data_IF_084256800564
#
_entry.id   IF_084256800564
#
_cell.length_a   1.000
_cell.length_b   1.000
_cell.length_c   1.000
_cell.angle_alpha   90.00
_cell.angle_beta   90.00
_cell.angle_gamma   90.00
#
_symmetry.space_group_name_H-M   'P 1'
#
loop_
_entity.id
_entity.type
_entity.pdbx_description
1 polymer ?
#
# COMPACT_ATOMS: atom_id res chain seq x y z
N UNK A 1 57.32 45.82 -19.05
CA UNK A 1 57.76 44.58 -18.80
C UNK A 1 57.59 44.68 -17.12
N UNK A 2 56.50 44.09 -17.12
CA UNK A 2 55.94 43.50 -15.66
C UNK A 2 54.82 42.87 -15.50
N UNK A 3 55.08 41.38 -15.29
CA UNK A 3 53.74 40.36 -16.19
C UNK A 3 52.08 40.94 -15.07
N UNK A 4 51.00 40.48 -15.73
CA UNK A 4 49.89 40.56 -15.34
C UNK A 4 49.71 39.00 -15.36
N UNK A 5 49.63 38.50 -14.56
CA UNK A 5 49.44 36.79 -14.26
C UNK A 5 48.72 36.31 -13.87
N UNK A 6 46.99 36.34 -14.73
CA UNK A 6 46.03 35.95 -14.63
C UNK A 6 45.76 34.31 -14.48
N UNK A 7 45.56 34.28 -13.13
CA UNK A 7 45.66 33.02 -12.41
C UNK A 7 43.92 32.44 -12.78
N UNK A 8 43.77 31.69 -13.19
CA UNK A 8 42.11 31.19 -13.61
C UNK A 8 42.50 29.99 -12.81
N UNK A 9 41.89 30.40 -11.85
CA UNK A 9 41.41 29.09 -10.91
C UNK A 9 40.01 28.71 -11.48
N UNK A 10 40.61 27.40 -12.14
CA UNK A 10 39.56 25.96 -12.25
C UNK A 10 38.71 25.61 -10.63
N UNK A 11 37.93 25.95 -10.53
CA UNK A 11 37.05 24.92 -9.68
C UNK A 11 36.65 24.10 -10.38
N UNK A 12 37.16 22.47 -10.11
CA UNK A 12 36.40 21.98 -10.37
C UNK A 12 35.63 21.67 -9.40
N UNK A 13 34.35 21.80 -10.28
CA UNK A 13 32.97 20.92 -8.98
C UNK A 13 33.07 20.08 -8.97
N UNK A 14 33.88 18.84 -8.20
CA UNK A 14 33.34 17.34 -8.15
C UNK A 14 31.60 17.50 -7.55
N UNK A 15 30.97 17.34 -8.44
CA UNK A 15 29.50 16.63 -8.21
C UNK A 15 29.84 15.51 -7.52
N UNK A 16 29.83 15.63 -6.45
CA UNK A 16 29.25 14.25 -5.25
C UNK A 16 27.77 13.67 -6.42
N UNK A 17 27.77 12.70 -6.93
CA UNK A 17 26.35 12.02 -7.38
C UNK A 17 26.23 11.28 -5.89
N UNK A 18 25.68 11.76 -4.92
CA UNK A 18 24.97 11.33 -3.83
C UNK A 18 24.54 9.91 -4.79
N UNK A 19 24.75 8.25 -4.97
CA UNK A 19 24.58 7.33 -5.18
C UNK A 19 23.98 7.15 -4.00
N UNK A 20 22.15 7.28 -4.31
CA UNK A 20 21.12 6.60 -3.48
C UNK A 20 21.24 5.11 -3.71
N UNK A 21 22.71 4.31 -3.13
CA UNK A 21 22.44 3.08 -3.07
C UNK A 21 21.50 2.56 -1.69
N UNK A 22 20.82 2.11 -2.00
CA UNK A 22 20.07 1.43 -1.08
C UNK A 22 21.05 0.53 -0.49
N UNK A 23 20.94 1.25 0.82
CA UNK A 23 21.94 0.21 1.66
C UNK A 23 21.81 -1.35 1.76
N UNK A 24 21.70 -2.17 1.14
CA UNK A 24 21.45 -3.50 0.90
C UNK A 24 21.70 -3.64 2.74
N UNK A 25 20.90 -3.54 3.34
CA UNK A 25 20.60 -4.57 4.64
C UNK A 25 22.13 -5.26 5.23
N UNK A 26 23.13 -4.57 6.07
CA UNK A 26 24.37 -6.01 6.34
C UNK A 26 23.74 -6.80 7.17
N UNK A 27 23.94 -8.18 7.22
CA UNK A 27 23.95 -9.04 8.19
C UNK A 27 23.60 -8.60 9.26
N UNK A 28 24.50 -7.93 9.94
CA UNK A 28 24.66 -7.65 11.04
C UNK A 28 23.18 -6.47 11.96
N UNK A 29 22.74 -5.59 10.80
CA UNK A 29 21.64 -4.46 10.65
C UNK A 29 20.35 -5.56 10.76
N UNK A 30 20.31 -6.60 9.71
CA UNK A 30 18.89 -7.67 9.85
C UNK A 30 19.30 -8.58 11.38
N UNK A 31 20.42 -8.91 11.90
CA UNK A 31 20.16 -9.90 12.72
C UNK A 31 20.20 -8.97 14.57
N UNK A 32 20.68 -8.10 14.32
CA UNK A 32 20.47 -7.16 15.94
C UNK A 32 19.56 -5.70 15.98
N UNK A 33 19.48 -5.30 16.91
CA UNK A 33 18.66 -4.23 17.10
C UNK A 33 19.71 -3.20 18.25
N UNK A 34 19.66 -2.31 17.97
CA UNK A 34 20.63 -1.12 19.11
C UNK A 34 19.39 -0.79 20.15
N UNK A 35 19.12 -1.07 21.61
CA UNK A 35 18.69 -0.59 22.47
C UNK A 35 18.46 0.20 22.67
N UNK A 36 18.99 1.37 22.77
CA UNK A 36 18.90 3.04 22.58
C UNK A 36 17.78 3.52 21.73
N UNK A 37 17.27 2.37 20.75
CA UNK A 37 16.46 2.95 19.72
C UNK A 37 15.12 2.15 20.20
N UNK A 38 15.17 1.45 21.39
CA UNK A 38 13.84 0.36 21.86
C UNK A 38 13.57 1.58 22.90
N UNK A 39 14.69 1.75 24.17
CA UNK A 39 14.29 2.33 25.27
C UNK A 39 15.79 3.47 25.50
N UNK A 40 14.87 4.47 25.87
CA UNK A 40 16.32 5.54 26.11
C UNK A 40 17.04 5.07 27.20
N UNK A 41 18.13 5.19 26.90
CA UNK A 41 19.32 5.68 28.21
C UNK A 41 19.94 3.96 27.86
N UNK A 42 19.20 2.87 27.05
CA UNK A 42 20.48 1.73 26.83
C UNK A 42 21.18 1.82 25.94
N UNK A 43 22.44 0.99 26.27
CA UNK A 43 23.10 0.82 25.71
C UNK A 43 23.16 -0.65 24.78
N UNK A 44 24.34 -0.92 23.79
CA UNK A 44 24.25 -2.45 23.58
C UNK A 44 23.75 -2.43 22.61
N UNK A 45 23.54 -4.33 22.03
CA UNK A 45 22.39 -4.69 21.17
C UNK A 45 21.76 -6.01 21.75
N UNK A 46 20.30 -6.24 21.16
CA UNK A 46 19.86 -7.09 21.23
C UNK A 46 19.51 -8.20 19.90
N UNK A 47 19.83 -9.53 20.31
CA UNK A 47 19.71 -10.34 19.14
C UNK A 47 18.48 -10.37 18.40
N UNK A 48 17.88 -10.41 16.74
CA UNK A 48 16.92 -10.53 16.64
C UNK A 48 16.57 -12.02 16.24
N UNK A 49 15.77 -12.43 16.15
CA UNK A 49 15.52 -14.27 16.13
C UNK A 49 13.83 -14.41 14.96
N UNK A 50 14.20 -15.47 14.49
CA UNK A 50 13.01 -16.01 13.81
C UNK A 50 12.61 -16.84 14.65
N UNK A 51 11.35 -16.74 15.13
CA UNK A 51 10.39 -17.89 16.16
C UNK A 51 9.47 -18.06 15.27
N UNK A 52 8.90 -19.21 15.33
CA UNK A 52 7.44 -20.09 14.48
C UNK A 52 7.07 -20.11 16.03
N UNK A 53 5.65 -19.72 16.10
CA UNK A 53 4.26 -19.91 16.60
C UNK A 53 3.36 -20.81 15.80
N UNK A 54 2.12 -21.75 16.91
CA UNK A 54 1.50 -21.98 16.39
C UNK A 54 1.71 -23.01 15.47
N UNK A 55 3.22 -23.89 15.11
CA UNK A 55 3.25 -24.58 13.99
C UNK A 55 4.06 -24.22 12.53
N UNK A 56 3.52 -23.04 12.26
CA UNK A 56 3.09 -22.66 11.00
C UNK A 56 3.66 -20.61 11.07
N UNK A 57 3.32 -19.98 12.14
CA UNK A 57 3.24 -18.77 12.04
C UNK A 57 4.78 -18.17 11.98
N UNK A 58 5.08 -17.48 11.43
CA UNK A 58 6.64 -16.73 11.63
C UNK A 58 6.52 -15.24 12.27
N UNK A 59 6.88 -15.16 13.73
CA UNK A 59 7.41 -13.69 13.74
C UNK A 59 9.50 -13.65 13.62
N UNK A 60 9.54 -12.39 13.07
CA UNK A 60 11.18 -11.95 13.04
C UNK A 60 11.20 -10.87 14.37
N UNK A 61 11.86 -11.15 15.03
CA UNK A 61 12.04 -9.68 16.16
C UNK A 61 13.02 -10.12 17.76
N UNK A 62 12.97 -9.26 18.22
CA UNK A 62 13.33 -9.22 19.23
C UNK A 62 13.09 -9.84 20.66
N UNK A 63 13.45 -10.16 21.74
CA UNK A 63 12.72 -10.61 22.67
C UNK A 63 12.89 -9.50 23.79
N UNK A 64 11.75 -9.02 24.60
CA UNK A 64 11.25 -8.41 25.91
C UNK A 64 10.07 -8.78 26.48
N UNK A 65 10.39 -8.95 27.56
CA UNK A 65 9.47 -9.21 28.45
C UNK A 65 8.94 -10.41 28.46
N UNK A 66 9.76 -11.71 27.72
CA UNK A 66 9.58 -12.79 27.74
C UNK A 66 8.36 -12.71 26.24
N UNK A 67 8.53 -12.08 25.18
CA UNK A 67 7.44 -11.42 24.14
C UNK A 67 8.42 -11.24 23.14
N UNK A 68 7.83 -12.07 21.76
CA UNK A 68 8.84 -11.38 20.78
C UNK A 68 8.24 -10.51 20.22
N UNK A 69 8.96 -9.44 20.54
CA UNK A 69 8.27 -7.77 19.42
C UNK A 69 8.99 -8.15 18.31
N UNK A 70 7.72 -8.13 17.39
CA UNK A 70 7.86 -7.99 15.60
C UNK A 70 9.05 -6.84 15.23
N UNK A 71 10.59 -7.38 14.59
CA UNK A 71 10.92 -6.19 14.11
C UNK A 71 11.76 -7.01 13.02
N UNK A 72 12.49 -5.88 11.58
CA UNK A 72 13.05 -6.81 10.86
C UNK A 72 13.30 -5.81 9.68
N UNK A 73 14.51 -5.04 9.44
CA UNK A 73 15.56 -4.05 8.63
C UNK A 73 15.30 -4.47 7.61
N UNK A 74 15.60 -5.53 6.88
CA UNK A 74 15.67 -6.08 6.13
C UNK A 74 14.67 -6.82 4.80
N UNK A 75 13.24 -7.57 5.93
CA UNK A 75 12.59 -8.39 5.33
C UNK A 75 11.19 -8.46 5.95
N UNK A 76 10.04 -8.29 5.53
CA UNK A 76 8.90 -8.73 6.62
C UNK A 76 9.00 -9.66 8.04
N UNK A 77 8.77 -8.80 8.45
CA UNK A 77 8.88 -9.29 10.03
C UNK A 77 7.73 -10.46 10.79
N UNK A 78 6.83 -10.54 10.03
CA UNK A 78 5.60 -11.27 10.95
C UNK A 78 4.94 -12.20 9.44
N UNK A 79 5.14 -13.36 9.01
CA UNK A 79 3.75 -14.20 8.09
C UNK A 79 2.85 -15.09 9.21
N UNK A 80 1.79 -14.48 8.79
CA UNK A 80 0.42 -15.47 9.16
C UNK A 80 0.26 -16.21 7.73
N UNK A 81 -0.88 -17.17 8.25
CA UNK A 81 -1.44 -18.36 7.38
C UNK A 81 -2.70 -18.15 7.84
N UNK A 82 -3.37 -17.02 7.27
CA UNK A 82 -5.36 -17.55 7.23
C UNK A 82 -5.70 -18.50 6.54
N UNK A 83 -6.70 -18.98 6.91
CA UNK A 83 -7.32 -20.23 5.82
C UNK A 83 -7.13 -20.21 4.28
N UNK A 84 -7.24 -18.79 3.86
CA UNK A 84 -7.03 -18.71 2.27
C UNK A 84 -5.78 -17.87 1.86
N UNK A 85 -4.93 -18.18 2.65
CA UNK A 85 -3.30 -17.67 1.63
C UNK A 85 -2.47 -17.12 2.93
N UNK A 86 -1.85 -16.41 2.68
CA UNK A 86 -0.35 -16.15 3.35
C UNK A 86 -0.34 -14.83 3.71
N UNK A 87 0.19 -14.31 4.38
CA UNK A 87 0.02 -12.29 4.31
C UNK A 87 1.65 -12.47 5.40
N UNK A 88 2.53 -11.19 4.34
CA UNK A 88 3.87 -10.88 4.83
C UNK A 88 3.38 -9.76 5.22
N UNK A 89 4.32 -8.87 6.75
CA UNK A 89 3.83 -8.10 7.28
C UNK A 89 5.35 -7.14 7.94
N UNK A 90 4.83 -5.80 7.58
CA UNK A 90 6.58 -5.16 7.95
C UNK A 90 6.31 -4.22 8.85
N UNK A 91 7.12 -4.30 9.97
CA UNK A 91 7.54 -4.41 11.59
C UNK A 91 9.20 -3.62 11.91
N UNK A 92 9.19 -2.35 12.23
CA UNK A 92 9.87 -1.97 13.26
C UNK A 92 9.60 -1.58 15.02
N UNK A 93 10.60 -2.01 15.04
CA UNK A 93 10.32 -1.77 16.90
C UNK A 93 8.79 -2.19 17.59
N UNK A 94 7.97 -3.01 16.67
CA UNK A 94 6.65 -3.62 17.26
C UNK A 94 5.85 -2.68 16.09
N UNK A 95 6.29 -1.49 16.01
CA UNK A 95 4.89 -0.43 15.01
C UNK A 95 5.34 -0.81 13.70
N UNK A 96 4.01 -0.45 13.14
CA UNK A 96 3.51 -1.07 11.59
C UNK A 96 4.38 -0.14 10.90
N UNK A 97 5.34 -0.60 9.36
CA UNK A 97 5.80 0.50 8.98
C UNK A 97 5.59 -0.23 7.51
N UNK A 98 5.97 0.87 6.52
CA UNK A 98 5.79 0.71 4.98
C UNK A 98 7.17 0.12 4.72
N UNK A 99 7.26 -0.94 3.36
CA UNK A 99 7.78 -1.40 2.52
C UNK A 99 7.19 -1.06 1.45
N UNK A 100 8.04 -0.67 -0.05
CA UNK A 100 7.52 -0.31 -0.92
C UNK A 100 6.28 0.20 -1.12
N UNK A 101 6.09 1.33 -0.51
CA UNK A 101 5.01 1.60 0.21
C UNK A 101 3.60 0.95 0.83
N UNK A 102 3.65 -0.14 1.04
CA UNK A 102 2.97 -1.27 1.74
C UNK A 102 3.19 -1.32 3.26
N UNK A 103 2.39 -2.09 3.88
CA UNK A 103 2.34 -2.48 5.58
C UNK A 103 2.55 -3.84 5.07
N UNK A 104 1.07 -4.42 4.15
CA UNK A 104 1.13 -5.87 4.50
C UNK A 104 1.06 -6.13 2.97
N UNK A 105 1.58 -7.59 2.44
CA UNK A 105 1.09 -8.36 1.10
C UNK A 105 0.44 -9.56 1.61
N UNK A 106 -0.83 -10.02 0.98
CA UNK A 106 -1.37 -10.88 1.33
C UNK A 106 -1.65 -11.58 0.20
N UNK A 107 -0.95 -12.66 0.25
CA UNK A 107 -1.50 -13.88 -1.38
C UNK A 107 -2.21 -14.94 -1.10
N UNK A 108 -2.95 -14.76 -2.17
CA UNK A 108 -4.33 -15.66 -2.47
C UNK A 108 -4.87 -16.52 -3.88
N UNK A 109 -5.32 -17.12 -3.76
CA UNK A 109 -5.64 -17.74 -4.75
C UNK A 109 -7.51 -17.45 -4.79
N UNK A 110 -7.91 -16.55 -5.79
CA UNK A 110 -9.19 -15.94 -6.28
C UNK A 110 -10.18 -16.79 -6.12
N UNK A 111 -11.55 -16.58 -6.31
CA UNK A 111 -12.94 -17.35 -7.16
C UNK A 111 -12.21 -18.10 -8.62
N UNK A 112 -11.52 -17.43 -9.47
CA UNK A 112 -11.24 -17.91 -10.58
C UNK A 112 -10.02 -18.68 -10.56
N UNK A 113 -9.09 -19.03 -9.16
CA UNK A 113 -7.95 -19.93 -9.51
C UNK A 113 -6.85 -18.96 -9.81
N UNK A 114 -6.68 -17.99 -9.86
CA UNK A 114 -5.50 -16.91 -10.23
C UNK A 114 -5.32 -16.61 -8.81
N UNK A 115 -3.44 -16.64 -8.88
CA UNK A 115 -2.99 -16.37 -7.83
C UNK A 115 -2.93 -14.55 -8.04
N UNK A 116 -3.53 -14.43 -6.60
CA UNK A 116 -4.17 -12.93 -6.36
C UNK A 116 -3.70 -12.13 -4.94
N UNK A 117 -3.10 -10.93 -5.06
CA UNK A 117 -2.69 -10.32 -3.99
C UNK A 117 -3.45 -9.24 -3.24
N UNK A 118 -3.75 -9.15 -2.30
CA UNK A 118 -4.45 -8.14 -1.25
C UNK A 118 -3.19 -7.46 -0.63
N UNK A 119 -2.99 -6.04 -0.88
CA UNK A 119 -1.60 -5.09 -0.12
C UNK A 119 -2.52 -4.50 0.85
N UNK A 120 -2.18 -3.96 1.83
CA UNK A 120 -2.63 -2.85 2.99
C UNK A 120 -1.46 -1.45 3.05
N UNK A 121 -2.20 -0.41 3.30
CA UNK A 121 -0.89 0.56 3.60
C UNK A 121 -1.36 1.49 5.07
N UNK A 122 -0.57 1.89 5.58
CA UNK A 122 -0.86 2.69 6.66
C UNK A 122 -1.62 4.01 5.99
N UNK A 123 -2.62 4.30 7.21
CA UNK A 123 -3.88 5.05 6.86
C UNK A 123 -3.26 6.49 6.80
N UNK A 124 -3.52 6.70 5.69
CA UNK A 124 -3.08 8.29 5.69
C UNK A 124 -4.17 8.82 4.44
N UNK A 125 -4.37 10.65 4.35
CA UNK A 125 -5.40 10.86 3.37
C UNK A 125 -4.89 10.91 2.06
N UNK A 126 -5.19 10.68 0.96
CA UNK A 126 -4.73 11.25 -0.13
C UNK A 126 -4.64 9.72 -0.78
N UNK A 127 -4.82 9.06 -0.20
CA UNK A 127 -3.78 7.46 -0.93
C UNK A 127 -4.77 6.25 -0.63
N UNK A 128 -4.94 5.56 -1.70
CA UNK A 128 -5.55 4.23 -1.05
C UNK A 128 -5.06 2.63 0.14
N UNK A 129 -6.24 2.39 1.03
CA UNK A 129 -5.35 1.64 2.03
C UNK A 129 -5.55 0.25 2.11
N UNK A 130 -6.62 -0.15 1.04
CA UNK A 130 -6.85 -1.71 0.28
C UNK A 130 -6.33 -1.46 -1.64
N UNK A 131 -5.05 -2.54 -1.34
CA UNK A 131 -5.85 -2.28 -3.17
C UNK A 131 -5.67 -3.97 -3.46
N UNK A 132 -6.24 -4.41 -4.92
CA UNK A 132 -6.01 -5.79 -4.91
C UNK A 132 -5.39 -6.19 -6.25
N UNK A 133 -4.65 -6.88 -6.49
CA UNK A 133 -4.07 -7.47 -8.04
C UNK A 133 -4.06 -8.78 -8.34
N UNK A 134 -4.62 -9.29 -9.72
CA UNK A 134 -5.12 -10.31 -10.44
C UNK A 134 -4.32 -10.14 -11.43
N UNK A 135 -3.81 -10.94 -12.10
CA UNK A 135 -3.18 -11.17 -13.18
C UNK A 135 -2.30 -9.96 -13.34
N UNK A 136 -1.42 -9.30 -12.09
CA UNK A 136 -0.96 -8.23 -12.37
C UNK A 136 -1.12 -7.21 -12.74
N UNK A 137 -2.10 -6.89 -12.12
CA UNK A 137 -3.41 -5.64 -12.89
C UNK A 137 -3.92 -5.12 -11.54
N UNK A 138 -4.01 -4.41 -11.32
CA UNK A 138 -4.48 -3.48 -10.37
C UNK A 138 -6.24 -3.77 -10.48
N UNK A 139 -7.32 -4.64 -9.82
CA UNK A 139 -8.33 -4.49 -9.91
C UNK A 139 -9.53 -3.97 -9.26
N UNK A 140 -8.86 -3.53 -7.96
CA UNK A 140 -9.53 -2.74 -6.77
C UNK A 140 -8.81 -2.08 -6.24
N UNK A 141 -9.38 -0.84 -5.24
CA UNK A 141 -8.65 -0.03 -4.66
C UNK A 141 -9.34 0.61 -3.44
N UNK A 142 -9.29 0.76 -2.56
CA UNK A 142 -10.14 1.29 -1.17
C UNK A 142 -9.06 2.53 -0.26
N UNK A 143 -9.82 3.48 -0.78
CA UNK A 143 -10.02 4.92 -0.05
C UNK A 143 -10.46 4.73 1.49
N UNK A 144 -10.04 5.09 2.63
CA UNK A 144 -11.12 4.43 3.84
C UNK A 144 -10.69 6.30 4.56
N UNK A 145 -9.98 7.35 4.36
CA UNK A 145 -9.08 8.32 5.01
C UNK A 145 -9.26 9.55 4.18
N UNK A 146 -10.04 9.46 3.41
CA UNK A 146 -10.26 10.79 2.96
C UNK A 146 -10.57 12.06 3.17
N UNK A 147 -10.44 13.22 3.31
CA UNK A 147 -11.76 14.17 3.86
C UNK A 147 -13.06 14.23 3.67
N UNK A 148 -13.81 14.43 4.29
CA UNK A 148 -15.70 14.28 4.55
C UNK A 148 -15.94 13.35 3.55
N UNK A 149 -15.27 12.36 3.22
CA UNK A 149 -15.63 11.14 3.19
C UNK A 149 -15.25 9.66 3.53
N UNK A 150 -16.66 9.30 3.62
CA UNK A 150 -16.46 7.54 4.71
C UNK A 150 -15.53 6.52 4.06
N UNK A 151 -16.14 6.38 2.95
CA UNK A 151 -14.32 5.52 1.99
C UNK A 151 -15.04 5.63 0.86
N UNK A 152 -14.37 5.04 -0.55
CA UNK A 152 -13.81 4.96 -1.87
C UNK A 152 -13.71 3.61 -2.53
N UNK A 153 -14.37 2.99 -2.84
CA UNK A 153 -14.26 2.07 -3.88
C UNK A 153 -13.82 1.68 -4.86
N UNK A 154 -12.71 2.08 -5.71
CA UNK A 154 -12.94 1.95 -7.61
C UNK A 154 -12.72 0.46 -7.48
N UNK A 155 -13.45 -0.23 -8.97
CA UNK A 155 -12.59 -1.62 -9.41
C UNK A 155 -13.34 -1.31 -10.65
N UNK A 156 -12.71 -2.41 -11.07
CA UNK A 156 -12.54 -2.94 -12.80
C UNK A 156 -12.14 -4.45 -13.26
N UNK A 157 -13.51 -5.01 -13.27
CA UNK A 157 -13.08 -6.70 -13.36
C UNK A 157 -12.60 -7.44 -12.07
N UNK A 158 -12.59 -6.98 -10.86
CA UNK A 158 -12.40 -7.41 -9.56
C UNK A 158 -12.89 -8.66 -9.54
N UNK A 159 -12.70 -10.19 -9.51
CA UNK A 159 -12.84 -11.59 -9.18
C UNK A 159 -13.75 -11.84 -10.71
N UNK A 160 -13.32 -10.77 -11.33
CA UNK A 160 -13.53 -11.34 -12.88
C UNK A 160 -15.34 -11.23 -12.97
N UNK A 161 -15.96 -10.41 -11.83
CA UNK A 161 -17.64 -9.70 -12.09
C UNK A 161 -17.83 -9.16 -13.33
N UNK A 162 -16.81 -8.39 -14.45
CA UNK A 162 -17.07 -7.90 -15.45
C UNK A 162 -17.54 -6.51 -14.85
N UNK A 163 -17.51 -6.14 -13.80
CA UNK A 163 -18.12 -4.39 -13.20
C UNK A 163 -16.59 -3.35 -13.13
N UNK A 164 -17.27 -2.49 -14.43
CA UNK A 164 -15.99 -1.51 -13.53
C UNK A 164 -17.10 -0.34 -12.99
N UNK A 165 -16.50 0.36 -11.88
CA UNK A 165 -17.18 1.26 -11.37
C UNK A 165 -16.30 1.94 -9.96
N UNK A 166 -16.79 2.83 -9.83
CA UNK A 166 -16.76 3.85 -8.43
C UNK A 166 -17.74 3.82 -7.34
N UNK A 167 -17.48 3.64 -6.45
CA UNK A 167 -18.81 4.33 -5.37
C UNK A 167 -18.01 4.39 -4.15
N UNK A 168 -18.46 5.88 -4.39
CA UNK A 168 -17.86 7.07 -2.68
C UNK A 168 -19.48 7.09 -2.09
N UNK A 169 -18.81 6.46 -0.61
CA UNK A 169 -19.79 6.77 0.30
C UNK A 169 -19.32 7.90 1.71
N UNK A 170 -20.53 8.58 1.53
CA UNK A 170 -20.20 10.12 3.05
C UNK A 170 -21.97 9.24 4.26
N UNK A 171 -21.21 9.31 5.03
CA UNK A 171 -22.37 8.69 6.05
C UNK A 171 -23.12 7.75 5.91
N UNK A 172 -24.50 8.37 5.12
CA UNK A 172 -25.77 7.68 4.86
C UNK A 172 -25.68 7.61 3.36
N UNK A 173 -25.07 8.39 2.73
CA UNK A 173 -25.45 8.47 1.20
C UNK A 173 -24.25 7.88 0.60
N UNK A 174 -24.61 7.44 -0.58
CA UNK A 174 -23.44 6.93 -1.43
C UNK A 174 -24.22 7.40 -2.81
N UNK A 175 -22.68 7.29 -3.87
CA UNK A 175 -22.73 7.49 -5.09
C UNK A 175 -22.20 6.51 -5.56
N UNK A 176 -22.84 5.54 -6.70
CA UNK A 176 -21.96 4.51 -7.55
C UNK A 176 -22.06 5.08 -8.85
N UNK A 177 -21.00 5.29 -9.82
CA UNK A 177 -20.40 5.70 -11.33
C UNK A 177 -20.18 4.07 -11.55
N UNK A 178 -21.01 4.02 -12.29
CA UNK A 178 -21.03 2.58 -13.10
C UNK A 178 -20.82 2.36 -14.97
N UNK A 179 -20.06 1.64 -15.48
CA UNK A 179 -19.91 1.22 -16.67
C UNK A 179 -21.23 0.34 -17.19
N UNK A 180 -21.47 0.89 -18.29
CA UNK A 180 -22.99 -0.24 -18.43
C UNK A 180 -22.59 -0.61 -20.30
N UNK A 181 -22.48 -1.86 -20.28
CA UNK A 181 -21.71 -2.45 -21.53
C UNK A 181 -22.86 -2.55 -22.51
N UNK A 182 -23.72 -2.35 -22.07
CA UNK A 182 -24.84 -2.65 -23.47
C UNK A 182 -24.92 -1.16 -24.01
N UNK A 183 -24.58 -0.13 -23.38
CA UNK A 183 -24.58 1.21 -23.79
C UNK A 183 -23.49 1.90 -24.16
N UNK A 184 -21.97 1.26 -23.68
CA UNK A 184 -21.00 1.80 -23.59
C UNK A 184 -20.73 3.18 -23.08
N UNK A 185 -21.77 3.23 -21.71
CA UNK A 185 -21.29 4.54 -21.26
C UNK A 185 -21.60 4.66 -19.80
N UNK A 186 -21.20 5.52 -18.79
CA UNK A 186 -21.77 5.25 -17.48
C UNK A 186 -23.08 5.80 -16.87
N UNK A 187 -23.33 4.95 -16.15
CA UNK A 187 -24.66 5.57 -15.80
C UNK A 187 -24.40 5.94 -14.06
N UNK A 188 -25.34 7.08 -13.16
CA UNK A 188 -24.47 7.92 -11.93
C UNK A 188 -26.16 7.22 -11.23
N UNK A 189 -25.65 6.80 -10.35
CA UNK A 189 -26.88 6.50 -9.25
C UNK A 189 -26.35 6.80 -7.83
N UNK A 190 -27.55 7.75 -6.78
CA UNK A 190 -27.36 8.40 -5.57
C UNK A 190 -28.40 7.32 -5.05
N UNK A 191 -27.92 7.02 -3.43
CA UNK A 191 -29.06 6.35 -2.30
C UNK A 191 -28.24 7.16 -1.24
N UNK A 192 -29.64 7.81 -0.78
CA UNK A 192 -29.63 8.74 0.15
C UNK A 192 -30.68 8.03 0.95
N UNK A 193 -30.41 7.23 1.88
CA UNK A 193 -31.06 6.64 2.83
C UNK A 193 -32.21 5.93 2.59
N UNK A 194 -32.02 5.35 1.35
CA UNK A 194 -32.92 4.31 0.87
C UNK A 194 -33.71 5.20 0.02
N UNK A 195 -33.50 6.79 -0.61
CA UNK A 195 -34.25 7.23 -1.81
C UNK A 195 -33.00 6.81 -2.98
N UNK A 196 -33.51 6.58 -4.14
CA UNK A 196 -32.63 6.30 -5.08
C UNK A 196 -33.21 7.52 -6.37
N UNK A 197 -32.26 7.86 -6.87
CA UNK A 197 -31.81 8.97 -7.80
C UNK A 197 -30.89 8.28 -8.64
N UNK A 198 -31.47 7.95 -10.24
CA UNK A 198 -29.94 7.40 -11.29
C UNK A 198 -30.40 8.55 -12.63
N UNK A 199 -29.24 9.11 -12.74
CA UNK A 199 -28.69 9.47 -14.02
C UNK A 199 -27.76 8.74 -15.23
N UNK A 200 -28.90 8.42 -16.18
CA UNK A 200 -28.32 7.48 -17.20
C UNK A 200 -27.33 8.74 -18.25
N UNK A 201 -26.16 7.74 -18.46
CA UNK A 201 -25.08 8.60 -19.21
C UNK A 201 -24.63 9.95 -18.13
N UNK A 202 -24.68 9.72 -17.19
CA UNK A 202 -24.24 10.52 -15.70
C UNK A 202 -23.93 11.95 -16.52
N UNK A 203 -25.13 12.57 -17.51
CA UNK A 203 -25.02 13.67 -17.85
C UNK A 203 -25.57 14.71 -16.68
N UNK A 204 -25.93 14.63 -15.83
CA UNK A 204 -26.09 16.16 -14.74
C UNK A 204 -25.33 15.38 -13.71
N UNK A 205 -24.42 14.69 -13.79
CA UNK A 205 -23.72 14.46 -12.22
C UNK A 205 -23.04 15.43 -11.22
N UNK A 206 -22.95 16.92 -12.05
CA UNK A 206 -22.20 17.40 -10.92
C UNK A 206 -23.62 18.16 -10.17
N UNK A 207 -24.74 18.65 -11.02
CA UNK A 207 -25.72 19.05 -10.44
C UNK A 207 -25.99 18.08 -9.24
N UNK A 208 -26.38 16.68 -9.43
CA UNK A 208 -26.82 15.64 -8.65
C UNK A 208 -26.05 15.68 -7.54
N UNK A 209 -24.98 15.65 -7.39
CA UNK A 209 -23.35 15.77 -6.35
C UNK A 209 -23.59 16.86 -5.83
N UNK A 210 -24.30 18.15 -6.34
CA UNK A 210 -24.23 19.48 -5.41
C UNK A 210 -25.92 19.52 -4.70
N UNK A 211 -26.14 18.70 -5.31
CA UNK A 211 -27.76 18.82 -4.83
C UNK A 211 -28.40 17.79 -3.52
N UNK A 212 -27.62 16.50 -4.09
CA UNK A 212 -27.90 15.63 -3.08
C UNK A 212 -26.97 15.28 -1.99
N UNK A 213 -25.48 15.50 -2.19
CA UNK A 213 -24.35 15.41 -1.14
C UNK A 213 -24.12 17.01 -0.74
N UNK A 214 -24.25 17.86 -1.03
CA UNK A 214 -23.51 19.07 -1.11
C UNK A 214 -22.28 19.26 -1.80
N UNK A 215 -21.66 18.85 -2.36
CA UNK A 215 -20.21 18.44 -2.82
C UNK A 215 -19.80 17.70 -4.24
N UNK A 216 -19.29 18.73 -4.94
CA UNK A 216 -19.22 17.92 -6.17
C UNK A 216 -17.80 16.24 -5.77
N UNK A 217 -18.26 15.10 -6.32
CA UNK A 217 -17.57 13.77 -6.12
C UNK A 217 -17.34 13.33 -7.06
N UNK A 218 -15.52 13.32 -7.01
CA UNK A 218 -14.40 12.98 -8.32
C UNK A 218 -14.36 11.60 -8.43
N UNK A 219 -15.54 10.94 -8.98
CA UNK A 219 -15.96 9.38 -9.05
C UNK A 219 -14.25 8.92 -10.71
N UNK A 220 -14.34 9.97 -11.19
CA UNK A 220 -13.41 10.30 -12.42
C UNK A 220 -12.15 9.90 -12.07
N UNK A 221 -11.66 10.50 -11.36
CA UNK A 221 -9.52 10.62 -10.98
C UNK A 221 -9.90 9.15 -9.74
N UNK A 222 -10.62 8.84 -8.66
CA UNK A 222 -10.58 7.14 -8.39
C UNK A 222 -10.43 6.22 -9.18
N UNK A 223 -11.41 6.11 -10.62
CA UNK A 223 -11.19 4.77 -11.60
C UNK A 223 -9.69 5.41 -11.93
N UNK A 224 -9.50 6.52 -12.60
CA UNK A 224 -8.10 6.76 -13.48
C UNK A 224 -7.38 6.27 -12.28
N UNK A 225 -6.93 6.82 -11.31
CA UNK A 225 -5.90 5.95 -10.38
C UNK A 225 -5.71 4.54 -10.40
N UNK A 226 -7.18 4.08 -10.31
CA UNK A 226 -6.73 2.23 -10.30
C UNK A 226 -6.54 2.07 -11.59
N UNK A 227 -7.08 2.59 -13.00
CA UNK A 227 -6.46 1.92 -14.50
C UNK A 227 -4.71 2.59 -14.32
N UNK A 228 -3.87 3.49 -13.67
CA UNK A 228 -3.23 3.83 -13.47
C UNK A 228 -1.92 3.48 -12.95
N UNK A 229 -2.08 3.30 -11.51
CA UNK A 229 -1.44 2.85 -10.14
C UNK A 229 -0.21 1.76 -10.81
N UNK A 230 0.67 2.21 -10.61
CA UNK A 230 2.11 0.99 -10.71
C UNK A 230 1.92 0.55 -9.51
N UNK A 231 2.33 -0.69 -9.95
CA UNK A 231 2.89 -1.28 -9.04
C UNK A 231 4.01 -1.65 -8.59
N UNK A 232 4.57 -0.99 -7.12
CA UNK A 232 5.53 -1.04 -6.84
C UNK A 232 6.25 -2.35 -5.92
N UNK A 233 5.86 -3.11 -5.47
CA UNK A 233 5.86 -3.64 -4.33
C UNK A 233 5.90 -5.42 -4.77
N UNK A 234 6.65 -6.19 -4.14
CA UNK A 234 6.88 -7.72 -5.13
C UNK A 234 5.17 -8.83 -5.39
N UNK A 235 5.45 -8.95 -6.52
CA UNK A 235 3.81 -9.74 -6.38
C UNK A 235 4.13 -11.29 -6.31
N UNK A 236 5.36 -11.56 -6.34
CA UNK A 236 5.96 -13.27 -5.85
C UNK A 236 5.71 -13.17 -4.62
N UNK A 237 5.29 -14.23 -4.06
CA UNK A 237 5.38 -15.21 -2.68
C UNK A 237 7.03 -15.63 -2.41
N UNK A 238 7.12 -16.32 -3.53
CA UNK A 238 8.14 -17.22 -3.12
C UNK A 238 9.42 -16.03 -2.98
N UNK A 239 9.64 -14.87 -3.77
CA UNK A 239 10.68 -14.17 -3.51
C UNK A 239 10.47 -13.15 -2.19
N UNK A 240 9.62 -13.07 -1.58
CA UNK A 240 9.48 -12.42 -0.30
C UNK A 240 9.81 -13.46 0.97
N UNK A 241 9.87 -14.62 0.46
CA UNK A 241 10.60 -16.33 1.37
C UNK A 241 11.71 -16.18 1.23
N UNK A 242 12.80 -16.02 0.21
CA UNK A 242 13.79 -15.68 -0.83
C UNK A 242 14.61 -15.20 0.20
N UNK A 243 13.92 -13.53 0.65
CA UNK A 243 14.38 -12.99 1.10
C UNK A 243 14.41 -13.00 3.03
N UNK A 244 13.25 -13.78 3.05
CA UNK A 244 13.84 -14.32 4.44
C UNK A 244 14.86 -15.16 4.55
N UNK A 245 14.55 -16.16 3.99
CA UNK A 245 16.10 -17.31 4.14
C UNK A 245 17.35 -16.91 3.59
N UNK A 246 17.62 -15.34 3.45
CA UNK A 246 18.33 -15.08 3.40
C UNK A 246 19.53 -14.34 4.47
N UNK A 247 18.27 -13.98 5.56
CA UNK A 247 18.78 -13.73 6.53
C UNK A 247 18.58 -14.20 7.75
N UNK A 248 17.67 -15.41 7.96
CA UNK A 248 16.99 -16.32 9.01
C UNK A 248 17.06 -17.61 8.57
#
# INVERSE_FOLDING_TARGET
MRDLRIRLLIISTVAIWGCDTEQVGTSTLCTTVENSRIQQGETGFRSVNRTTTDGKNVIIGYTENNTVVPHSECTAAKVEYPSNGITFSWFLFGQMIENDEVHSIRYYTNVNQLISSQTTRLPREGRWQNQWVEDAKVTKQEWLNEPFITSVVAQNNFEGDGVKQTVITIGKISKTKRFNSNTSKFDCIWNDDGVLTVDTDCTNEAMHDLTIVGTALDSDGFLNTLETTPITYELDRDELWKDINRYW
#
